data_IF_679181057576
#
_entry.id   IF_679181057576
#
_cell.length_a   1.000
_cell.length_b   1.000
_cell.length_c   1.000
_cell.angle_alpha   90.00
_cell.angle_beta   90.00
_cell.angle_gamma   90.00
#
_symmetry.space_group_name_H-M   'P 1'
#
loop_
_entity.id
_entity.type
_entity.pdbx_description
1 polymer ?
#
# COMPACT_ATOMS: atom_id res chain seq x y z
N UNK A 1 -12.72 -24.74 16.36
CA UNK A 1 -12.17 -25.21 15.04
C UNK A 1 -12.49 -24.56 14.17
N UNK A 2 -12.23 -23.05 13.89
CA UNK A 2 -12.43 -22.53 12.29
C UNK A 2 -11.58 -23.11 11.21
N UNK A 3 -11.93 -24.11 10.16
CA UNK A 3 -11.39 -24.83 9.08
C UNK A 3 -11.72 -23.88 8.18
N UNK A 4 -10.28 -23.24 7.61
CA UNK A 4 -10.06 -22.22 6.82
C UNK A 4 -10.48 -20.93 6.33
N UNK A 5 -10.37 -19.78 7.36
CA UNK A 5 -10.58 -18.94 6.85
C UNK A 5 -9.85 -18.06 5.89
N UNK A 6 -10.04 -18.23 4.78
CA UNK A 6 -9.83 -17.68 3.94
C UNK A 6 -10.02 -16.02 3.80
N UNK A 7 -9.29 -15.42 3.09
CA UNK A 7 -9.61 -13.19 2.93
C UNK A 7 -9.41 -13.47 1.14
N UNK A 8 -10.85 -13.26 0.49
CA UNK A 8 -10.84 -12.59 -0.51
C UNK A 8 -10.21 -11.09 -0.66
N UNK A 9 -9.16 -10.68 -1.33
CA UNK A 9 -8.57 -9.42 -1.80
C UNK A 9 -8.61 -9.31 -3.05
N UNK A 10 -9.08 -8.08 -3.41
CA UNK A 10 -9.39 -7.67 -4.77
C UNK A 10 -8.86 -6.12 -4.52
N UNK A 11 -8.20 -5.95 -6.25
CA UNK A 11 -8.45 -4.33 -6.31
C UNK A 11 -9.92 -3.54 -5.91
N UNK A 12 -9.55 -2.39 -5.52
CA UNK A 12 -10.60 -1.25 -5.30
C UNK A 12 -10.95 -0.89 -6.50
N UNK A 13 -12.01 -1.02 -6.56
CA UNK A 13 -13.23 -0.50 -7.96
C UNK A 13 -12.74 0.93 -8.51
N UNK A 14 -12.15 0.61 -10.28
CA UNK A 14 -12.06 2.08 -10.38
C UNK A 14 -10.45 1.72 -10.78
N UNK A 15 -9.50 1.22 -9.60
CA UNK A 15 -8.14 1.22 -9.77
C UNK A 15 -7.62 0.74 -10.84
N UNK A 16 -7.98 -0.35 -11.33
CA UNK A 16 -7.38 -0.67 -12.53
C UNK A 16 -7.53 0.42 -13.48
N UNK A 17 -9.13 0.92 -14.10
CA UNK A 17 -9.02 1.94 -14.47
C UNK A 17 -8.31 3.19 -14.33
N UNK A 18 -7.48 3.82 -13.34
CA UNK A 18 -6.78 4.74 -12.80
C UNK A 18 -5.64 4.56 -13.56
N UNK A 19 -4.85 3.41 -13.09
CA UNK A 19 -3.93 3.07 -13.22
C UNK A 19 -3.10 2.79 -14.61
N UNK A 20 -4.59 2.43 -15.51
CA UNK A 20 -4.69 2.64 -17.40
C UNK A 20 -4.58 3.83 -18.15
N UNK A 21 -5.86 4.57 -17.31
CA UNK A 21 -5.20 5.98 -17.90
C UNK A 21 -4.18 6.80 -17.47
N UNK A 22 -3.76 6.28 -16.63
CA UNK A 22 -1.98 6.88 -16.28
C UNK A 22 -1.17 6.02 -17.27
N UNK A 23 -0.86 5.35 -17.87
CA UNK A 23 -0.08 4.74 -18.95
C UNK A 23 -0.64 4.87 -20.05
N UNK A 24 -1.80 5.06 -20.45
CA UNK A 24 -1.92 5.48 -21.87
C UNK A 24 -1.87 6.69 -21.94
N UNK A 25 -1.68 7.76 -20.97
CA UNK A 25 -1.36 9.35 -21.34
C UNK A 25 -0.03 9.22 -21.66
N UNK A 26 0.49 8.64 -20.68
CA UNK A 26 2.31 8.50 -20.67
C UNK A 26 2.68 8.51 -21.94
N UNK A 27 2.03 7.31 -22.58
CA UNK A 27 2.40 6.41 -23.43
C UNK A 27 1.89 7.27 -24.59
N UNK A 28 1.03 8.33 -24.83
CA UNK A 28 0.24 9.06 -25.84
C UNK A 28 1.66 10.38 -26.02
N UNK A 29 1.63 11.06 -24.64
CA UNK A 29 2.19 12.30 -24.54
C UNK A 29 3.90 11.74 -24.88
N UNK A 30 4.65 10.93 -24.46
CA UNK A 30 5.80 10.20 -24.20
C UNK A 30 6.54 10.63 -23.15
N UNK A 31 5.51 11.32 -22.10
CA UNK A 31 5.92 12.20 -20.81
C UNK A 31 5.72 11.18 -19.87
N UNK A 32 6.81 11.64 -18.67
CA UNK A 32 6.28 10.73 -17.60
C UNK A 32 7.13 11.61 -16.59
N UNK A 33 6.89 12.66 -15.67
CA UNK A 33 8.12 12.86 -14.79
C UNK A 33 7.81 11.92 -13.91
N UNK A 34 9.43 12.27 -13.05
CA UNK A 34 9.67 11.27 -12.08
C UNK A 34 8.66 11.11 -11.00
N UNK A 35 8.37 12.16 -10.66
CA UNK A 35 7.34 12.68 -9.28
C UNK A 35 5.51 11.83 -10.03
N UNK A 36 5.29 11.83 -11.12
CA UNK A 36 4.27 10.93 -12.02
C UNK A 36 4.31 9.52 -11.78
N UNK A 37 5.97 9.06 -12.26
CA UNK A 37 5.98 7.81 -12.27
C UNK A 37 6.43 6.92 -10.61
N UNK A 38 6.71 7.91 -9.64
CA UNK A 38 6.12 7.38 -8.19
C UNK A 38 5.18 7.26 -7.43
N UNK A 39 4.31 8.13 -8.47
CA UNK A 39 2.96 8.07 -7.83
C UNK A 39 2.58 6.58 -8.31
N UNK A 40 2.30 6.64 -10.04
CA UNK A 40 2.17 5.61 -10.32
C UNK A 40 2.59 4.31 -10.11
N UNK A 41 3.60 4.00 -9.67
CA UNK A 41 4.75 2.80 -8.71
C UNK A 41 3.65 2.69 -7.63
N UNK A 42 3.80 3.77 -6.85
CA UNK A 42 2.70 3.51 -5.48
C UNK A 42 1.53 2.69 -6.15
N UNK A 43 0.17 3.37 -7.26
CA UNK A 43 -0.56 2.36 -7.53
C UNK A 43 -0.72 1.35 -8.07
N UNK A 44 0.52 0.92 -8.74
CA UNK A 44 1.04 -0.44 -9.14
C UNK A 44 0.95 -1.24 -7.87
N UNK A 45 2.02 -0.84 -7.19
CA UNK A 45 2.65 -1.82 -6.18
C UNK A 45 1.52 -1.89 -5.31
N UNK A 46 0.59 -1.16 -4.75
CA UNK A 46 -0.68 -1.92 -3.91
C UNK A 46 -1.84 -2.37 -4.56
N UNK A 47 -2.10 -2.06 -5.92
CA UNK A 47 -2.89 -3.06 -7.13
C UNK A 47 -2.39 -4.35 -6.75
N UNK A 48 -1.08 -4.29 -6.87
CA UNK A 48 -0.55 -5.62 -7.22
C UNK A 48 -0.71 -6.81 -5.83
N UNK A 49 -0.57 -6.18 -4.82
CA UNK A 49 -0.63 -7.16 -3.63
C UNK A 49 -2.42 -7.55 -4.02
N UNK A 50 -3.42 -6.92 -4.37
CA UNK A 50 -4.95 -6.84 -4.17
C UNK A 50 -5.13 -8.18 -4.64
N UNK A 51 -3.58 -8.67 -5.98
CA UNK A 51 -4.50 -9.69 -7.18
C UNK A 51 -3.73 -10.62 -7.39
N UNK A 52 -4.48 -11.88 -7.96
CA UNK A 52 -3.53 -13.16 -7.50
C UNK A 52 -1.99 -12.78 -8.91
N UNK A 53 -1.61 -13.70 -8.46
CA UNK A 53 -0.32 -13.63 -9.14
C UNK A 53 0.46 -12.41 -9.12
N UNK A 54 0.64 -11.19 -8.48
CA UNK A 54 1.19 -10.13 -8.81
C UNK A 54 1.39 -9.43 -9.90
N UNK A 55 0.39 -9.56 -11.12
CA UNK A 55 0.75 -9.29 -12.62
C UNK A 55 1.44 -8.22 -12.61
N UNK A 56 0.99 -7.28 -11.99
CA UNK A 56 1.67 -5.85 -12.15
C UNK A 56 3.04 -5.56 -12.28
N UNK A 57 3.34 -6.70 -11.44
CA UNK A 57 5.40 -6.37 -10.57
C UNK A 57 6.31 -6.08 -12.05
N UNK A 58 5.74 -7.08 -13.61
CA UNK A 58 6.75 -7.50 -13.90
C UNK A 58 7.19 -5.88 -15.11
N UNK A 59 6.21 -4.95 -14.67
CA UNK A 59 6.26 -3.48 -15.51
C UNK A 59 7.41 -2.79 -14.32
N UNK A 60 7.77 -2.88 -13.10
CA UNK A 60 7.82 -2.26 -12.31
C UNK A 60 9.39 -1.64 -12.11
N UNK A 61 10.54 -2.57 -12.82
CA UNK A 61 11.62 -1.97 -12.95
C UNK A 61 12.09 -0.64 -13.69
N UNK A 62 11.52 -0.33 -15.15
CA UNK A 62 11.64 0.72 -15.89
C UNK A 62 11.05 1.60 -15.31
N UNK A 63 9.89 1.58 -14.37
CA UNK A 63 9.10 2.39 -13.56
C UNK A 63 9.79 3.15 -12.46
N UNK A 64 10.21 2.18 -11.65
CA UNK A 64 11.18 2.46 -10.68
C UNK A 64 12.32 3.39 -10.98
N UNK A 65 13.06 2.87 -12.57
CA UNK A 65 14.15 4.13 -12.43
C UNK A 65 13.40 5.08 -13.24
N UNK A 66 12.80 5.43 -13.83
CA UNK A 66 12.05 6.59 -14.27
C UNK A 66 12.03 7.84 -13.25
N UNK A 67 11.75 6.62 -11.93
CA UNK A 67 10.70 7.68 -10.77
C UNK A 67 12.09 8.22 -9.60
N UNK A 68 12.93 7.79 -10.36
CA UNK A 68 14.18 7.92 -9.34
C UNK A 68 15.64 8.53 -10.55
N UNK A 69 15.08 8.79 -11.53
CA UNK A 69 15.92 9.68 -12.90
C UNK A 69 15.19 11.38 -12.68
N UNK A 70 16.13 12.18 -13.85
CA UNK A 70 15.84 13.14 -14.23
C UNK A 70 15.03 13.58 -15.21
N UNK A 71 15.30 12.20 -16.34
CA UNK A 71 14.35 12.54 -17.65
C UNK A 71 12.76 12.31 -17.34
N UNK A 72 12.37 13.45 -18.45
CA UNK A 72 10.65 13.01 -18.31
C UNK A 72 10.22 12.34 -19.41
N UNK A 73 11.62 11.80 -20.47
CA UNK A 73 10.90 11.32 -21.48
C UNK A 73 10.87 9.61 -21.10
N UNK A 74 9.85 9.30 -22.28
CA UNK A 74 9.43 7.66 -21.92
C UNK A 74 10.08 6.73 -22.67
N UNK A 75 11.36 6.46 -22.09
CA UNK A 75 12.27 5.02 -22.99
C UNK A 75 11.24 4.30 -23.74
N UNK A 76 12.19 3.49 -24.59
CA UNK A 76 11.03 2.69 -25.49
C UNK A 76 10.65 1.35 -24.34
N UNK A 77 11.38 1.11 -23.58
CA UNK A 77 11.57 -0.04 -22.23
C UNK A 77 10.59 -0.06 -21.54
N UNK A 78 10.44 1.48 -20.94
CA UNK A 78 9.18 1.92 -20.31
C UNK A 78 8.06 1.74 -20.65
N UNK A 79 8.21 2.36 -22.11
CA UNK A 79 6.75 2.20 -23.09
C UNK A 79 5.99 1.16 -23.07
N UNK A 80 6.73 -0.02 -23.46
CA UNK A 80 7.06 -1.39 -23.08
C UNK A 80 6.31 -1.82 -21.79
N UNK A 81 6.68 -1.25 -20.63
CA UNK A 81 6.14 -1.69 -19.37
C UNK A 81 5.02 -1.19 -19.28
N UNK A 82 4.82 -0.05 -19.59
CA UNK A 82 3.27 0.46 -19.59
C UNK A 82 2.13 0.07 -20.30
N UNK A 83 3.05 -0.67 -21.39
CA UNK A 83 1.41 -1.30 -22.21
C UNK A 83 1.41 -2.51 -21.79
N UNK A 84 2.64 -3.48 -21.06
CA UNK A 84 1.88 -4.59 -20.46
C UNK A 84 0.85 -4.05 -18.98
N UNK A 85 1.89 -3.31 -18.30
CA UNK A 85 0.67 -2.70 -17.11
C UNK A 85 -0.31 -2.36 -17.36
N UNK A 86 -0.47 -1.87 -18.49
CA UNK A 86 -1.96 -1.13 -18.61
C UNK A 86 -3.29 -2.23 -19.34
N UNK A 87 -2.44 -3.43 -19.86
CA UNK A 87 -2.76 -4.49 -20.30
C UNK A 87 -3.41 -5.39 -18.63
N UNK A 88 -2.18 -5.71 -18.17
CA UNK A 88 -2.70 -6.35 -17.30
C UNK A 88 -3.72 -5.86 -15.85
N UNK A 89 -3.81 -4.63 -16.11
CA UNK A 89 -4.83 -4.11 -15.15
C UNK A 89 -5.93 -4.46 -14.94
N UNK A 90 -6.34 -4.82 -16.82
CA UNK A 90 -8.03 -5.60 -16.68
C UNK A 90 -8.09 -6.51 -16.46
N UNK A 91 -7.02 -7.58 -15.61
CA UNK A 91 -7.19 -8.60 -15.52
C UNK A 91 -6.94 -8.82 -14.22
N UNK A 92 -7.27 -8.74 -13.16
CA UNK A 92 -7.59 -8.35 -11.91
C UNK A 92 -8.12 -9.51 -10.77
N UNK A 93 -7.77 -10.64 -11.36
CA UNK A 93 -8.20 -11.57 -10.30
C UNK A 93 -8.22 -11.83 -8.75
N UNK A 94 -9.24 -11.92 -8.30
CA UNK A 94 -9.01 -11.86 -6.90
C UNK A 94 -7.83 -12.83 -6.09
N UNK A 95 -7.68 -12.08 -5.36
CA UNK A 95 -6.50 -13.30 -4.47
C UNK A 95 -6.81 -13.58 -3.04
N UNK A 96 -6.77 -14.70 -2.98
CA UNK A 96 -7.44 -15.42 -1.87
C UNK A 96 -6.03 -15.94 -1.26
N UNK A 97 -6.19 -15.40 -0.01
CA UNK A 97 -5.17 -15.14 1.28
C UNK A 97 -5.46 -16.36 2.07
N UNK A 98 -5.14 -17.09 2.10
CA UNK A 98 -5.00 -18.36 3.68
C UNK A 98 -4.72 -17.61 4.88
N UNK A 99 -5.87 -17.24 5.69
CA UNK A 99 -5.26 -17.20 7.17
C UNK A 99 -5.29 -17.83 8.06
N UNK A 100 -4.05 -18.65 8.13
CA UNK A 100 -3.73 -19.53 8.85
C UNK A 100 -4.14 -19.49 10.07
N UNK A 101 -5.45 -20.23 10.55
CA UNK A 101 -6.27 -20.81 11.71
C UNK A 101 -5.26 -21.15 13.05
N UNK A 102 -4.27 -21.10 13.08
CA UNK A 102 -3.26 -21.34 14.27
C UNK A 102 -2.53 -20.08 14.60
N UNK A 103 -2.85 -19.38 14.09
CA UNK A 103 -2.54 -17.58 13.96
C UNK A 103 -3.47 -16.86 15.04
N UNK A 104 -3.39 -16.12 15.98
CA UNK A 104 -4.45 -15.37 16.80
C UNK A 104 -4.48 -14.37 15.43
N UNK A 105 -6.00 -14.43 15.55
CA UNK A 105 -6.13 -13.02 15.10
C UNK A 105 -6.31 -12.02 15.26
N UNK A 106 -5.51 -10.86 15.01
CA UNK A 106 -5.32 -9.62 15.41
C UNK A 106 -5.93 -8.05 14.95
N UNK A 107 -6.62 -8.02 14.83
CA UNK A 107 -7.65 -6.57 14.35
C UNK A 107 -6.72 -5.05 15.23
N UNK A 108 -5.72 -4.83 14.26
CA UNK A 108 -5.19 -3.56 14.64
C UNK A 108 -5.32 -1.96 13.83
N UNK A 109 -5.34 -1.30 14.80
CA UNK A 109 -6.30 0.05 13.83
C UNK A 109 -4.95 1.24 14.83
N UNK A 110 -4.63 2.56 13.66
CA UNK A 110 -4.41 3.44 14.56
C UNK A 110 -4.81 4.85 13.56
N UNK A 111 -4.59 5.86 14.15
CA UNK A 111 -4.90 7.13 13.56
C UNK A 111 -4.45 6.85 12.07
N UNK A 112 -4.99 7.59 10.98
CA UNK A 112 -4.59 7.83 9.85
C UNK A 112 -3.43 8.82 9.78
N UNK A 113 -3.15 9.86 10.55
CA UNK A 113 -2.40 11.02 10.45
C UNK A 113 -2.30 11.43 11.88
N UNK A 114 -1.05 12.10 12.03
CA UNK A 114 -0.86 13.11 13.34
C UNK A 114 -0.66 14.41 12.56
N UNK A 115 -1.22 15.13 13.42
CA UNK A 115 -0.48 17.09 13.02
C UNK A 115 -0.04 17.58 14.27
N UNK A 116 1.42 17.41 14.61
CA UNK A 116 1.79 18.26 15.70
C UNK A 116 1.02 19.33 15.94
N UNK A 117 0.30 19.98 15.09
CA UNK A 117 -0.34 21.31 15.51
C UNK A 117 -1.75 20.88 15.75
N UNK A 118 -1.96 19.67 15.88
CA UNK A 118 -3.52 19.18 16.19
C UNK A 118 -3.71 18.01 17.33
N UNK A 119 -2.60 17.86 18.31
CA UNK A 119 -2.43 16.59 19.01
C UNK A 119 -3.60 16.06 19.50
N UNK A 120 -4.49 16.91 19.52
CA UNK A 120 -5.89 16.16 20.17
C UNK A 120 -6.36 15.56 19.01
N UNK A 121 -5.96 15.35 17.41
CA UNK A 121 -6.75 14.49 16.52
C UNK A 121 -6.19 13.41 16.40
N UNK A 122 -5.22 13.08 16.55
CA UNK A 122 -3.91 12.11 16.26
C UNK A 122 -3.39 11.24 17.42
N UNK A 123 -2.53 10.13 16.66
CA UNK A 123 -1.78 9.30 17.88
C UNK A 123 -2.29 8.50 18.60
N UNK A 124 -3.93 8.17 18.41
CA UNK A 124 -4.68 6.63 18.41
C UNK A 124 -3.59 5.56 18.00
N UNK A 125 -3.96 4.83 18.54
CA UNK A 125 -3.31 3.08 18.46
C UNK A 125 -4.26 2.41 19.34
N UNK A 126 -4.97 0.95 18.97
CA UNK A 126 -5.74 0.07 19.07
C UNK A 126 -5.08 -1.42 19.02
N UNK A 127 -5.75 -2.44 19.48
CA UNK A 127 -5.48 -3.83 18.57
C UNK A 127 -6.95 -4.11 19.65
N UNK A 128 -7.46 -5.58 19.20
CA UNK A 128 -8.06 -6.62 19.23
C UNK A 128 -7.46 -7.82 18.95
N UNK A 129 -7.29 -8.81 20.01
CA UNK A 129 -6.80 -10.41 19.48
C UNK A 129 -8.70 -11.05 20.06
N UNK A 130 -8.61 -11.93 19.55
CA UNK A 130 -9.07 -13.04 19.58
C UNK A 130 -9.08 -14.12 19.60
N UNK A 131 -8.84 -14.66 20.59
CA UNK A 131 -8.31 -16.04 21.42
C UNK A 131 -10.19 -16.58 21.51
N UNK A 132 -9.42 -18.31 21.96
CA UNK A 132 -10.83 -18.74 21.90
C UNK A 132 -11.21 -18.75 23.21
N UNK A 133 -12.72 -18.33 23.82
CA UNK A 133 -13.42 -17.92 24.29
C UNK A 133 -13.42 -15.95 25.06
N UNK A 134 -12.38 -15.19 24.36
CA UNK A 134 -12.05 -14.60 25.09
C UNK A 134 -12.03 -13.42 23.82
N UNK A 135 -12.01 -12.06 23.54
CA UNK A 135 -11.69 -10.82 23.03
C UNK A 135 -11.01 -10.10 23.98
N UNK A 136 -9.72 -9.79 23.83
CA UNK A 136 -8.47 -9.28 24.29
C UNK A 136 -8.59 -7.45 23.99
N UNK A 137 -8.46 -6.66 23.96
CA UNK A 137 -8.42 -4.91 23.49
C UNK A 137 -7.70 -4.10 24.12
N UNK A 138 -6.54 -3.59 23.64
CA UNK A 138 -6.13 -2.09 23.89
C UNK A 138 -6.51 -0.88 22.99
N UNK A 139 -6.88 -0.09 24.12
CA UNK A 139 -6.58 1.41 22.69
C UNK A 139 -5.85 2.08 23.91
N UNK A 140 -5.08 3.19 23.28
CA UNK A 140 -3.97 3.91 24.09
C UNK A 140 -3.57 4.98 22.97
N UNK A 141 -3.71 6.35 24.07
CA UNK A 141 -3.00 7.21 23.06
C UNK A 141 -1.33 6.89 23.18
N UNK A 142 -0.70 7.40 22.20
CA UNK A 142 0.82 7.47 22.02
C UNK A 142 1.15 8.39 22.82
N UNK A 143 1.92 8.01 23.41
CA UNK A 143 2.79 9.02 24.43
C UNK A 143 3.37 10.50 23.50
N UNK A 144 3.55 11.75 23.44
CA UNK A 144 4.46 12.37 23.31
C UNK A 144 5.44 12.08 22.69
N UNK A 145 6.89 11.99 24.16
CA UNK A 145 8.05 11.31 24.28
C UNK A 145 7.77 10.27 23.19
N UNK A 146 7.38 9.15 22.39
CA UNK A 146 7.43 8.31 21.87
C UNK A 146 7.42 8.73 20.35
N UNK A 147 5.86 9.86 20.13
CA UNK A 147 5.30 10.31 18.84
C UNK A 147 6.95 11.12 18.36
N UNK A 148 7.51 11.85 19.38
CA UNK A 148 8.80 12.43 19.09
C UNK A 148 9.95 11.96 18.59
N UNK A 149 10.01 10.68 18.91
CA UNK A 149 11.32 9.80 18.55
C UNK A 149 10.82 9.43 17.16
N UNK A 150 9.71 9.43 16.63
CA UNK A 150 9.77 8.86 15.34
C UNK A 150 9.55 10.29 14.09
N UNK A 151 9.69 11.44 14.30
CA UNK A 151 9.82 12.82 13.90
C UNK A 151 10.80 13.26 13.34
N UNK A 152 11.27 13.84 12.25
CA UNK A 152 11.63 14.31 11.95
C UNK A 152 10.81 15.25 10.76
N UNK A 153 10.17 14.81 10.51
CA UNK A 153 8.82 15.32 9.66
C UNK A 153 7.71 16.12 10.30
N UNK A 154 7.37 17.27 9.47
CA UNK A 154 5.84 17.65 10.16
C UNK A 154 4.69 18.05 9.93
N UNK A 155 4.26 16.13 8.87
CA UNK A 155 3.30 15.70 8.80
C UNK A 155 3.60 14.04 8.21
N UNK A 156 2.55 13.11 9.07
CA UNK A 156 2.80 11.80 8.62
C UNK A 156 1.65 11.24 8.30
N UNK A 157 1.73 10.66 7.12
CA UNK A 157 0.56 10.24 6.70
C UNK A 157 1.47 8.50 6.42
N UNK A 158 1.22 7.60 7.10
CA UNK A 158 1.61 6.79 7.06
C UNK A 158 2.65 6.25 8.03
N UNK A 159 2.10 5.91 9.38
CA UNK A 159 3.28 5.03 10.80
C UNK A 159 2.65 4.34 11.34
N UNK A 160 1.98 3.28 10.44
CA UNK A 160 2.24 1.97 10.98
C UNK A 160 2.93 0.49 10.38
N UNK A 161 3.49 0.91 9.41
CA UNK A 161 4.54 -0.28 8.37
C UNK A 161 6.09 0.04 9.61
N UNK A 162 6.10 1.13 10.57
CA UNK A 162 7.21 1.23 11.55
C UNK A 162 6.87 0.55 13.08
N UNK A 163 5.47 0.22 13.34
CA UNK A 163 5.23 -0.37 14.57
C UNK A 163 5.08 -1.78 14.80
N UNK A 164 5.36 -2.52 13.63
CA UNK A 164 5.24 -3.73 13.24
C UNK A 164 6.36 -4.62 12.99
N UNK A 165 7.92 -3.85 13.51
CA UNK A 165 8.98 -4.24 12.91
C UNK A 165 9.81 -4.32 13.77
N UNK A 166 9.07 -3.84 15.18
CA UNK A 166 10.15 -4.13 16.72
C UNK A 166 8.99 -5.02 17.49
N UNK A 167 9.02 -6.40 16.89
CA UNK A 167 8.63 -7.55 17.97
C UNK A 167 9.77 -8.30 17.85
N UNK A 168 10.52 -8.63 18.71
CA UNK A 168 11.43 -10.29 18.57
C UNK A 168 11.19 -11.93 18.53
#
# INVERSE_FOLDING_TARGET
MLTESRVRLEAKEGRGEVIRAYCEEAQRTRLLSPGAASKLRGLIQYFATSVQGQVAKGGLQPLTMQSTGNSSCVSPVLHDALSYIAAVTLFAPARNVPLDGKRKQIAAWSDAEYDPCQPSLGGGVGYMVRSEGATIGAAARVPPDVIALLLPRAQQIGQLEALFHWWP
#
